data_IF_484528792028
#
_entry.id   IF_484528792028
#
_cell.length_a   1.000
_cell.length_b   1.000
_cell.length_c   1.000
_cell.angle_alpha   90.00
_cell.angle_beta   90.00
_cell.angle_gamma   90.00
#
_symmetry.space_group_name_H-M   'P 1'
#
loop_
_entity.id
_entity.type
_entity.pdbx_description
1 polymer ?
#
# COMPACT_ATOMS: atom_id res chain seq x y z
N UNK A 1 -12.74 -12.42 -3.99
CA UNK A 1 -12.00 -11.23 -4.26
C UNK A 1 -10.89 -11.29 -3.78
N UNK A 2 -10.01 -11.25 -5.26
CA UNK A 2 -8.32 -11.15 -5.30
C UNK A 2 -7.83 -10.06 -4.30
N UNK A 3 -7.36 -10.08 -3.52
CA UNK A 3 -7.18 -8.79 -2.58
C UNK A 3 -5.57 -8.86 -3.58
N UNK A 4 -5.29 -7.13 -3.89
CA UNK A 4 -4.02 -7.16 -4.62
C UNK A 4 -2.96 -6.93 -4.19
N UNK A 5 -1.82 -7.86 -4.59
CA UNK A 5 -0.82 -8.19 -3.92
C UNK A 5 -0.54 -6.62 -3.25
N UNK A 6 0.87 -6.03 -2.28
CA UNK A 6 1.44 -5.45 -2.37
C UNK A 6 2.10 -4.57 -3.35
N UNK A 7 2.89 -5.47 -3.95
CA UNK A 7 3.51 -5.13 -4.93
C UNK A 7 2.66 -4.99 -6.67
N UNK A 8 1.45 -5.19 -7.05
CA UNK A 8 0.28 -4.97 -7.44
C UNK A 8 0.15 -3.93 -7.51
N UNK A 9 -0.09 -2.98 -6.23
CA UNK A 9 -0.14 -2.05 -5.64
C UNK A 9 0.51 -1.01 -6.18
N UNK A 10 2.03 -1.36 -5.66
CA UNK A 10 3.07 -0.43 -5.87
C UNK A 10 2.93 -0.37 -7.64
N UNK A 11 2.89 -1.07 -8.65
CA UNK A 11 2.67 -1.25 -9.72
C UNK A 11 1.70 0.19 -10.30
N UNK A 12 0.35 -0.08 -9.97
CA UNK A 12 -0.34 0.99 -10.54
C UNK A 12 -0.37 2.10 -9.64
N UNK A 13 0.08 2.47 -8.33
CA UNK A 13 0.82 3.78 -7.99
C UNK A 13 1.24 4.68 -8.58
N UNK A 14 2.70 3.46 -9.19
CA UNK A 14 4.01 3.87 -10.55
C UNK A 14 2.94 4.49 -11.90
N UNK A 15 1.96 3.49 -12.06
CA UNK A 15 1.63 3.84 -13.16
C UNK A 15 0.61 5.55 -13.66
N UNK A 16 0.28 5.39 -12.22
CA UNK A 16 -0.61 6.73 -11.77
C UNK A 16 0.19 8.01 -12.12
N UNK A 17 0.88 7.62 -11.54
CA UNK A 17 2.34 8.97 -11.34
C UNK A 17 2.83 9.37 -12.82
N UNK A 18 3.37 7.98 -13.45
CA UNK A 18 3.11 7.81 -14.88
C UNK A 18 2.24 9.09 -15.41
N UNK A 19 0.87 8.81 -15.55
CA UNK A 19 0.03 9.19 -15.93
C UNK A 19 0.26 11.15 -15.35
N UNK A 20 -0.17 10.76 -14.37
CA UNK A 20 0.09 12.76 -13.75
C UNK A 20 1.47 13.26 -14.45
N UNK A 21 2.22 13.06 -14.84
CA UNK A 21 3.28 13.59 -15.81
C UNK A 21 2.80 13.81 -16.92
N UNK A 22 2.15 12.99 -17.47
CA UNK A 22 1.94 12.87 -18.74
C UNK A 22 1.25 14.41 -19.13
N UNK A 23 1.74 15.64 -19.83
CA UNK A 23 1.30 16.59 -20.86
C UNK A 23 0.19 16.58 -20.83
N UNK A 24 -0.36 15.11 -21.35
CA UNK A 24 -2.07 15.12 -22.21
C UNK A 24 -2.91 15.10 -20.91
N UNK A 25 -2.43 14.81 -19.81
CA UNK A 25 -3.45 14.54 -19.00
C UNK A 25 -3.92 15.93 -18.73
N UNK A 26 -5.39 15.69 -18.63
CA UNK A 26 -5.95 17.07 -18.48
C UNK A 26 -6.21 17.66 -16.81
N UNK A 27 -6.74 18.11 -16.55
CA UNK A 27 -6.60 18.88 -15.29
C UNK A 27 -7.79 17.93 -14.40
N UNK A 28 -8.94 17.93 -15.11
CA UNK A 28 -9.88 16.78 -14.05
C UNK A 28 -9.34 15.42 -14.66
N UNK A 29 -8.12 14.95 -14.75
CA UNK A 29 -8.02 13.42 -15.03
C UNK A 29 -7.26 13.19 -13.94
N UNK A 30 -6.22 14.69 -14.04
CA UNK A 30 -5.10 14.79 -12.95
C UNK A 30 -5.88 14.80 -11.32
N UNK A 31 -6.89 15.52 -10.98
CA UNK A 31 -7.56 15.47 -9.61
C UNK A 31 -7.91 14.01 -9.26
N UNK A 32 -8.65 13.65 -10.33
CA UNK A 32 -9.34 11.95 -10.07
C UNK A 32 -8.16 11.10 -9.98
N UNK A 33 -6.89 11.03 -10.63
CA UNK A 33 -5.43 10.08 -10.81
C UNK A 33 -5.52 10.60 -9.56
N UNK A 34 -5.11 11.51 -8.67
CA UNK A 34 -4.47 12.40 -7.13
C UNK A 34 -5.46 11.65 -5.95
N UNK A 35 -7.00 11.19 -6.63
CA UNK A 35 -7.66 10.86 -5.83
C UNK A 35 -7.59 8.94 -5.43
N UNK A 36 -7.32 8.71 -6.83
CA UNK A 36 -7.46 7.48 -6.64
C UNK A 36 -6.01 7.00 -5.80
N UNK A 37 -4.61 7.43 -6.47
CA UNK A 37 -3.04 7.20 -6.03
C UNK A 37 -3.39 7.75 -4.30
N UNK A 38 -3.86 8.54 -3.83
CA UNK A 38 -4.04 8.97 -2.27
C UNK A 38 -4.11 7.65 -1.91
N UNK A 39 -5.69 7.40 -2.51
CA UNK A 39 -6.53 6.51 -1.86
C UNK A 39 -5.54 4.54 -1.60
N UNK A 40 -5.15 4.68 -3.09
CA UNK A 40 -4.53 3.05 -2.69
C UNK A 40 -3.03 3.00 -1.94
N UNK A 41 -2.50 4.23 -1.91
CA UNK A 41 -1.24 4.39 -1.04
C UNK A 41 -1.85 4.33 0.14
N UNK A 42 -2.77 5.17 0.74
CA UNK A 42 -3.61 4.49 2.41
C UNK A 42 -3.64 2.95 2.34
N UNK A 43 -4.52 1.99 1.30
CA UNK A 43 -4.75 0.97 1.50
C UNK A 43 -3.37 0.15 1.41
N UNK A 44 -2.29 0.50 0.67
CA UNK A 44 -1.02 -0.20 1.29
C UNK A 44 -0.25 0.19 2.26
N UNK A 45 -0.26 1.26 2.92
CA UNK A 45 -0.05 1.41 4.35
C UNK A 45 -0.41 0.89 5.18
N UNK A 46 -1.94 0.58 5.52
CA UNK A 46 -2.83 -0.52 6.12
C UNK A 46 -2.40 -1.86 6.01
N UNK A 47 -1.80 -2.59 4.78
CA UNK A 47 -1.37 -3.63 4.37
C UNK A 47 -0.64 -3.76 5.15
N UNK A 48 0.52 -3.24 4.87
CA UNK A 48 1.89 -3.27 5.83
C UNK A 48 2.21 -3.00 7.03
N UNK A 49 1.33 -2.22 7.42
CA UNK A 49 0.86 -2.22 9.31
C UNK A 49 0.62 -3.52 10.17
N UNK A 50 -0.47 -3.99 9.12
CA UNK A 50 -1.22 -5.47 9.73
C UNK A 50 -0.26 -6.46 9.52
N UNK A 51 0.94 -6.67 8.79
CA UNK A 51 2.15 -7.50 8.48
C UNK A 51 2.70 -6.75 9.53
N UNK A 52 3.00 -6.15 9.50
CA UNK A 52 4.17 -5.67 10.97
C UNK A 52 3.67 -6.29 12.06
N UNK A 53 2.24 -5.49 12.65
CA UNK A 53 1.54 -6.38 13.92
C UNK A 53 1.62 -7.53 13.88
N UNK A 54 1.41 -8.29 12.52
CA UNK A 54 1.75 -9.88 13.16
C UNK A 54 2.58 -10.20 12.99
N UNK A 55 3.58 -9.68 12.46
CA UNK A 55 5.64 -9.88 12.64
C UNK A 55 5.87 -9.81 14.39
N UNK A 56 5.84 -8.68 14.86
CA UNK A 56 5.95 -8.14 16.33
C UNK A 56 5.02 -9.45 16.84
N UNK A 57 4.01 -9.49 17.15
CA UNK A 57 3.35 -10.49 18.29
C UNK A 57 3.82 -11.54 17.77
N UNK A 58 4.25 -12.23 16.75
CA UNK A 58 5.11 -13.19 16.71
C UNK A 58 6.50 -13.27 17.10
N UNK A 59 7.28 -12.07 17.03
CA UNK A 59 8.37 -11.85 17.83
C UNK A 59 8.21 -11.69 19.46
N UNK A 60 6.98 -11.16 19.88
CA UNK A 60 6.89 -11.18 20.60
C UNK A 60 6.73 -12.22 21.91
N UNK A 61 5.48 -13.52 20.81
CA UNK A 61 5.15 -14.53 21.91
C UNK A 61 6.44 -15.72 21.69
N UNK A 62 7.60 -15.71 20.31
CA UNK A 62 8.61 -16.51 20.25
C UNK A 62 9.67 -15.59 21.21
N UNK A 63 9.66 -15.10 22.03
CA UNK A 63 10.18 -14.69 23.06
C UNK A 63 9.03 -14.94 24.55
N UNK A 64 8.23 -15.52 24.54
CA UNK A 64 7.44 -16.08 25.62
C UNK A 64 7.56 -17.56 26.18
N UNK A 65 8.63 -18.05 25.43
CA UNK A 65 9.23 -19.26 26.16
C UNK A 65 10.52 -19.41 26.64
N UNK A 66 10.77 -18.32 27.61
CA UNK A 66 11.74 -18.78 28.82
C UNK A 66 10.74 -19.73 29.82
N UNK A 67 11.11 -20.88 29.85
CA UNK A 67 9.98 -22.37 30.67
C UNK A 67 11.44 -22.07 31.71
N UNK A 68 10.53 -21.57 32.71
CA UNK A 68 11.47 -21.88 34.10
C UNK A 68 10.85 -23.47 34.76
#
# INVERSE_FOLDING_TARGET
>A
MSDKSFTQSLDEIKEITKKLNDSNTSMEDSIELFKQGTSMIKHAKEQLETIEGTVKKVLEDNKLEDFE
#
